data_IF_884422581478
#
_entry.id   IF_884422581478
#
_cell.length_a   1.000
_cell.length_b   1.000
_cell.length_c   1.000
_cell.angle_alpha   90.00
_cell.angle_beta   90.00
_cell.angle_gamma   90.00
#
_symmetry.space_group_name_H-M   'P 1'
#
loop_
_entity.id
_entity.type
_entity.pdbx_description
1 polymer ?
#
# COMPACT_ATOMS: atom_id res chain seq x y z
N UNK A 1 0.13 -23.51 -1.59
CA UNK A 1 -0.36 -23.15 -3.21
C UNK A 1 -1.17 -24.32 -3.62
N UNK A 2 -1.83 -24.36 -3.53
CA UNK A 2 -2.85 -25.52 -3.98
C UNK A 2 -2.63 -25.98 -5.22
N UNK A 3 -2.12 -27.40 -6.02
CA UNK A 3 -1.76 -27.57 -7.15
C UNK A 3 -2.18 -27.26 -8.31
N UNK A 4 -3.84 -26.44 -7.76
CA UNK A 4 -4.79 -26.50 -8.98
C UNK A 4 -4.50 -24.95 -9.35
N UNK A 5 -3.92 -24.07 -9.08
CA UNK A 5 -3.36 -23.05 -9.53
C UNK A 5 -2.49 -22.64 -9.91
N UNK A 6 -1.33 -23.70 -9.84
CA UNK A 6 -0.11 -23.93 -10.38
C UNK A 6 -0.37 -24.23 -12.31
N UNK A 7 -1.84 -25.29 -12.40
CA UNK A 7 -2.18 -25.73 -13.55
C UNK A 7 -2.66 -24.47 -14.98
N UNK A 8 -2.91 -23.42 -14.25
CA UNK A 8 -3.67 -22.55 -14.84
C UNK A 8 -3.07 -21.33 -15.26
N UNK A 9 -1.91 -21.12 -14.74
CA UNK A 9 -1.17 -19.76 -15.03
C UNK A 9 0.42 -20.32 -15.01
N UNK A 10 1.11 -20.44 -16.01
CA UNK A 10 2.72 -20.91 -15.99
C UNK A 10 3.69 -19.57 -14.95
N UNK A 11 4.20 -20.24 -14.54
CA UNK A 11 5.11 -19.32 -13.69
C UNK A 11 6.03 -18.47 -14.17
N UNK A 12 6.39 -18.35 -14.91
CA UNK A 12 7.17 -17.39 -16.00
C UNK A 12 6.26 -15.86 -15.88
N UNK A 13 5.00 -15.97 -16.52
CA UNK A 13 4.06 -15.13 -16.32
C UNK A 13 3.56 -14.07 -14.90
N UNK A 14 4.13 -15.08 -13.72
CA UNK A 14 3.55 -14.68 -12.54
C UNK A 14 4.48 -14.30 -11.77
N UNK A 15 5.90 -13.30 -12.01
CA UNK A 15 7.41 -13.27 -11.45
C UNK A 15 6.41 -11.51 -10.40
N UNK A 16 7.03 -11.93 -9.50
CA UNK A 16 6.17 -10.74 -8.15
C UNK A 16 6.09 -9.50 -8.64
N UNK A 17 7.33 -8.89 -9.50
CA UNK A 17 7.69 -7.71 -9.64
C UNK A 17 6.69 -7.15 -11.28
N UNK A 18 6.58 -8.06 -12.38
CA UNK A 18 5.24 -8.29 -13.28
C UNK A 18 3.70 -7.75 -12.74
N UNK A 19 3.68 -8.52 -11.63
CA UNK A 19 2.32 -8.19 -11.23
C UNK A 19 1.78 -6.49 -10.74
N UNK A 20 3.02 -6.32 -10.34
CA UNK A 20 3.37 -4.84 -9.88
C UNK A 20 3.11 -4.21 -10.82
N UNK A 21 4.09 -4.39 -12.17
CA UNK A 21 4.01 -3.47 -13.00
C UNK A 21 2.46 -3.58 -13.67
N UNK A 22 1.63 -4.38 -14.11
CA UNK A 22 0.52 -5.12 -14.75
C UNK A 22 -0.57 -4.02 -13.86
N UNK A 23 -0.57 -3.95 -12.65
CA UNK A 23 -1.36 -3.36 -11.26
C UNK A 23 -1.01 -1.87 -11.89
N UNK A 24 -0.11 -1.36 -11.75
CA UNK A 24 0.53 -0.03 -12.16
C UNK A 24 -0.50 0.32 -13.92
N UNK A 25 0.03 -0.60 -14.87
CA UNK A 25 -0.56 -0.33 -15.79
C UNK A 25 -2.21 -0.26 -16.25
N UNK A 26 -2.41 -1.25 -15.69
CA UNK A 26 -4.16 -1.36 -15.21
C UNK A 26 -4.93 -0.13 -15.10
N UNK A 27 -4.20 -0.01 -13.61
CA UNK A 27 -4.47 1.17 -12.82
C UNK A 27 -4.59 2.48 -13.83
N UNK A 28 -3.46 2.51 -14.57
CA UNK A 28 -3.64 3.94 -15.31
C UNK A 28 -4.66 3.97 -16.63
N UNK A 29 -5.37 2.90 -16.83
CA UNK A 29 -6.08 2.12 -18.08
C UNK A 29 -7.44 2.29 -17.96
N UNK A 30 -7.68 1.97 -16.49
CA UNK A 30 -9.05 2.23 -15.65
C UNK A 30 -8.86 3.94 -15.62
N UNK A 31 -8.11 4.48 -15.07
CA UNK A 31 -8.19 6.49 -14.87
C UNK A 31 -8.46 6.58 -16.22
N UNK A 32 -8.07 6.34 -17.34
CA UNK A 32 -8.20 6.74 -18.70
C UNK A 32 -10.11 6.42 -18.99
N UNK A 33 -10.74 5.46 -18.49
CA UNK A 33 -11.85 5.25 -19.28
C UNK A 33 -12.99 6.13 -18.32
N UNK A 34 -13.50 6.57 -19.20
CA UNK A 34 -15.09 7.47 -18.64
C UNK A 34 -16.69 7.09 -19.17
N UNK A 35 -16.16 5.89 -19.64
CA UNK A 35 -17.66 5.26 -20.12
C UNK A 35 -18.34 4.42 -19.27
N UNK A 36 -19.56 4.91 -18.36
CA UNK A 36 -20.25 4.45 -17.00
C UNK A 36 -20.24 2.60 -17.33
N UNK A 37 -21.01 2.58 -18.69
CA UNK A 37 -21.24 1.35 -18.95
C UNK A 37 -20.17 0.20 -19.15
N UNK A 38 -19.05 0.84 -19.69
CA UNK A 38 -17.90 -0.66 -19.52
C UNK A 38 -17.22 -0.63 -18.09
N UNK A 39 -17.31 0.33 -17.56
CA UNK A 39 -16.78 0.31 -15.89
C UNK A 39 -17.50 -0.65 -15.71
N UNK A 40 -18.95 -0.78 -15.77
CA UNK A 40 -19.95 -1.57 -14.78
C UNK A 40 -19.48 -2.69 -15.02
N UNK A 41 -19.19 -2.85 -16.26
CA UNK A 41 -19.49 -4.47 -17.18
C UNK A 41 -17.97 -5.10 -16.40
N UNK A 42 -16.94 -4.61 -16.33
CA UNK A 42 -15.57 -4.66 -15.92
C UNK A 42 -15.38 -5.18 -14.74
N UNK A 43 -16.46 -4.07 -13.45
CA UNK A 43 -16.87 -4.31 -12.34
C UNK A 43 -17.16 -5.92 -12.02
N UNK A 44 -18.11 -5.72 -13.14
CA UNK A 44 -19.06 -7.33 -12.80
C UNK A 44 -18.06 -8.50 -12.84
N UNK A 45 -17.08 -8.30 -14.35
CA UNK A 45 -16.19 -9.54 -14.05
C UNK A 45 -15.26 -9.80 -13.11
N UNK A 46 -14.76 -8.51 -13.07
CA UNK A 46 -13.91 -9.16 -11.60
C UNK A 46 -14.45 -8.90 -10.44
N UNK A 47 -15.80 -8.85 -9.95
CA UNK A 47 -16.44 -9.20 -8.35
C UNK A 47 -16.50 -10.86 -8.73
N UNK A 48 -16.95 -11.65 -9.46
CA UNK A 48 -17.08 -12.54 -10.43
C UNK A 48 -15.78 -13.66 -10.10
N UNK A 49 -15.20 -13.10 -10.99
CA UNK A 49 -13.19 -13.66 -10.52
C UNK A 49 -12.89 -13.48 -9.35
N UNK A 50 -13.45 -12.90 -8.45
CA UNK A 50 -12.67 -12.74 -7.11
C UNK A 50 -13.86 -13.53 -6.24
N UNK A 51 -15.03 -13.79 -6.27
CA UNK A 51 -15.97 -14.94 -5.67
C UNK A 51 -15.13 -16.14 -6.43
N UNK A 52 -14.99 -16.19 -7.27
CA UNK A 52 -14.97 -17.91 -8.18
C UNK A 52 -13.31 -18.33 -6.81
N UNK A 53 -12.78 -16.98 -6.89
CA UNK A 53 -11.26 -17.16 -6.50
C UNK A 53 -11.23 -17.29 -5.09
N UNK A 54 -12.26 -16.65 -4.32
CA UNK A 54 -12.57 -16.73 -3.09
C UNK A 54 -13.21 -18.51 -2.98
N UNK A 55 -13.48 -18.64 -3.40
CA UNK A 55 -14.18 -20.40 -3.53
C UNK A 55 -13.90 -21.27 -3.64
N UNK A 56 -12.89 -20.89 -4.49
CA UNK A 56 -11.71 -21.92 -4.81
C UNK A 56 -10.56 -22.15 -4.04
N UNK A 57 -10.34 -20.99 -3.81
CA UNK A 57 -9.14 -21.20 -1.96
C UNK A 57 -9.69 -21.71 -0.72
N UNK A 58 -10.60 -21.68 -0.57
CA UNK A 58 -11.56 -21.71 0.40
C UNK A 58 -11.42 -20.46 1.57
N UNK A 59 -10.89 -19.74 1.36
CA UNK A 59 -10.57 -18.70 2.32
C UNK A 59 -11.48 -17.72 3.22
N UNK A 60 -11.67 -17.52 4.18
CA UNK A 60 -12.60 -16.78 4.41
C UNK A 60 -12.91 -15.81 4.10
N UNK A 61 -14.23 -15.37 3.57
CA UNK A 61 -14.85 -14.38 2.84
C UNK A 61 -15.27 -13.42 3.50
N UNK A 62 -15.28 -12.93 5.31
CA UNK A 62 -15.46 -12.14 6.07
C UNK A 62 -14.65 -10.75 6.15
N UNK A 63 -13.45 -11.40 6.21
CA UNK A 63 -11.82 -10.29 6.16
C UNK A 63 -12.26 -9.56 4.86
N UNK A 64 -12.66 -10.19 3.68
CA UNK A 64 -12.58 -9.35 2.55
C UNK A 64 -13.69 -7.70 2.75
N UNK A 65 -14.87 -9.09 2.66
CA UNK A 65 -15.83 -8.17 3.05
C UNK A 65 -15.97 -6.89 4.04
N UNK A 66 -15.80 -7.23 5.14
CA UNK A 66 -15.09 -5.71 6.04
C UNK A 66 -14.90 -4.83 5.57
N UNK A 67 -13.64 -5.03 4.43
CA UNK A 67 -12.28 -4.22 4.08
C UNK A 67 -13.09 -3.86 2.94
N UNK A 68 -14.19 -3.97 2.10
CA UNK A 68 -14.61 -3.74 1.33
C UNK A 68 -15.75 -2.81 1.89
N UNK A 69 -16.55 -2.98 2.30
CA UNK A 69 -17.43 -2.31 3.44
C UNK A 69 -17.09 -0.68 3.62
N UNK A 70 -16.00 -0.71 4.41
CA UNK A 70 -15.07 0.17 4.86
C UNK A 70 -14.58 1.24 4.07
N UNK A 71 -13.82 0.01 3.13
CA UNK A 71 -13.47 1.01 1.68
C UNK A 71 -15.11 1.71 1.00
N UNK A 72 -16.19 1.43 0.96
CA UNK A 72 -17.21 1.96 0.25
C UNK A 72 -17.86 2.70 1.08
N UNK A 73 -17.93 2.90 2.59
CA UNK A 73 -18.14 3.68 4.21
C UNK A 73 -17.25 5.24 3.24
N UNK A 74 -15.98 5.09 2.89
CA UNK A 74 -15.51 6.38 1.97
C UNK A 74 -16.36 6.93 0.67
N UNK A 75 -16.62 6.47 -0.01
CA UNK A 75 -17.34 6.58 -1.27
C UNK A 75 -18.78 6.74 -1.19
N UNK A 76 -19.35 6.94 -0.17
CA UNK A 76 -20.94 6.73 0.53
C UNK A 76 -20.85 8.50 0.71
N UNK A 77 -19.62 8.86 1.64
CA UNK A 77 -19.14 10.05 1.95
C UNK A 77 -19.29 11.00 0.67
N UNK A 78 -18.21 10.58 -0.46
CA UNK A 78 -18.47 11.48 -1.27
C UNK A 78 -19.51 11.30 -2.21
N UNK A 79 -20.24 10.65 -2.41
CA UNK A 79 -21.71 10.94 -2.68
C UNK A 79 -22.55 11.71 -1.76
N UNK A 80 -22.52 11.52 -0.90
CA UNK A 80 -22.90 12.68 -0.19
C UNK A 80 -22.80 13.98 -0.24
N UNK A 81 -21.45 14.62 -0.43
CA UNK A 81 -20.66 15.59 -0.59
C UNK A 81 -21.09 16.17 -2.68
N UNK A 82 -20.67 15.00 -3.31
CA UNK A 82 -21.63 15.77 -4.93
C UNK A 82 -22.79 15.70 -5.36
N UNK A 83 -23.58 14.69 -3.97
CA UNK A 83 -24.77 14.99 -4.90
C UNK A 83 -25.52 15.99 -4.36
N UNK A 84 -25.16 16.90 -3.18
CA UNK A 84 -25.87 17.98 -2.46
C UNK A 84 -24.76 19.60 -3.32
N UNK A 85 -25.31 20.58 -3.67
CA UNK A 85 -24.75 21.34 -4.60
C UNK A 85 -25.52 22.67 -3.28
N UNK A 86 -24.60 23.74 -2.79
CA UNK A 86 -25.17 24.89 -1.85
C UNK A 86 -25.62 25.86 -2.48
N UNK A 87 -26.73 26.01 -3.40
CA UNK A 87 -26.71 27.45 -3.76
C UNK A 87 -27.49 28.61 -3.40
N UNK A 88 -27.44 29.61 -4.27
CA UNK A 88 -28.59 30.73 -3.53
C UNK A 88 -29.49 30.54 -3.33
N UNK A 89 -30.03 29.55 -3.64
CA UNK A 89 -31.70 29.04 -3.54
C UNK A 89 -32.00 28.03 -2.53
N UNK A 90 -30.82 27.17 -1.61
CA UNK A 90 -31.52 26.54 -0.90
C UNK A 90 -30.01 25.12 -1.06
N UNK A 91 -30.27 23.84 -1.14
CA UNK A 91 -30.05 22.65 -1.20
C UNK A 91 -31.00 21.71 -1.97
N UNK A 92 -30.13 21.93 -3.66
CA UNK A 92 -30.62 21.42 -5.02
C UNK A 92 -29.45 20.06 -4.69
N UNK A 93 -30.36 19.34 -5.91
CA UNK A 93 -29.60 18.05 -6.08
C UNK A 93 -28.83 17.98 -7.63
N UNK A 94 -27.87 17.98 -7.64
CA UNK A 94 -27.07 17.88 -8.61
C UNK A 94 -27.02 16.52 -9.39
N UNK A 95 -27.03 16.56 -10.33
CA UNK A 95 -27.44 15.50 -11.65
C UNK A 95 -26.37 15.17 -12.05
N UNK A 96 -25.24 16.30 -12.36
CA UNK A 96 -23.63 16.32 -12.82
C UNK A 96 -22.54 15.95 -12.37
N UNK A 97 -22.94 15.92 -10.43
CA UNK A 97 -22.42 15.33 -9.19
C UNK A 97 -22.97 14.17 -9.32
N UNK A 98 -24.43 13.31 -9.53
CA UNK A 98 -24.37 12.12 -9.55
C UNK A 98 -23.65 11.35 -10.13
N UNK A 99 -23.31 11.91 -11.39
CA UNK A 99 -23.01 10.77 -12.58
C UNK A 99 -21.18 10.69 -11.78
N UNK A 100 -21.00 12.31 -11.73
CA UNK A 100 -19.63 11.69 -11.29
C UNK A 100 -19.10 11.04 -9.90
N UNK A 101 -20.04 10.98 -9.39
CA UNK A 101 -20.06 10.40 -8.22
C UNK A 101 -19.84 8.93 -8.11
N UNK A 102 -20.89 8.44 -8.90
CA UNK A 102 -20.64 6.87 -9.64
C UNK A 102 -19.90 6.52 -10.21
N UNK A 103 -18.99 7.35 -11.39
CA UNK A 103 -18.13 7.16 -12.18
C UNK A 103 -16.73 7.05 -10.93
N UNK A 104 -16.59 8.19 -9.94
CA UNK A 104 -15.63 7.64 -9.33
C UNK A 104 -15.85 6.20 -8.27
N UNK A 105 -16.63 6.23 -7.75
CA UNK A 105 -17.34 4.90 -7.37
C UNK A 105 -17.11 3.52 -7.91
N UNK A 106 -17.05 3.71 -9.07
CA UNK A 106 -17.01 2.61 -10.14
C UNK A 106 -15.21 2.14 -10.45
N UNK A 107 -14.58 3.24 -10.18
CA UNK A 107 -13.47 3.15 -10.76
C UNK A 107 -12.71 2.76 -9.08
N UNK A 108 -13.18 3.24 -8.71
CA UNK A 108 -12.13 3.11 -6.99
C UNK A 108 -12.79 1.36 -6.75
N UNK A 109 -13.71 0.86 -7.24
CA UNK A 109 -14.42 -0.60 -6.80
C UNK A 109 -13.35 -1.70 -7.67
N UNK A 110 -13.30 -0.86 -9.00
CA UNK A 110 -12.65 -1.96 -9.93
C UNK A 110 -11.27 -1.89 -9.46
N UNK A 111 -10.75 -0.39 -9.19
CA UNK A 111 -9.41 -0.75 -8.58
C UNK A 111 -9.49 -1.50 -7.36
N UNK A 112 -10.24 -1.49 -6.56
CA UNK A 112 -10.26 -2.41 -5.24
C UNK A 112 -10.28 -3.81 -5.49
N UNK A 113 -10.64 -4.69 -6.35
CA UNK A 113 -11.10 -5.82 -6.92
C UNK A 113 -9.51 -6.02 -7.39
N UNK A 114 -9.27 -5.11 -8.60
CA UNK A 114 -8.10 -5.92 -9.49
C UNK A 114 -6.60 -5.94 -8.54
N UNK A 115 -6.58 -5.11 -7.52
CA UNK A 115 -5.56 -4.86 -6.53
C UNK A 115 -5.50 -6.39 -5.99
N UNK A 116 -6.83 -7.10 -5.15
CA UNK A 116 -7.03 -7.56 -4.46
C UNK A 116 -6.84 -9.44 -5.34
N UNK A 117 -6.85 -9.01 -6.62
CA UNK A 117 -6.90 -10.52 -7.95
C UNK A 117 -5.31 -10.08 -8.45
N UNK A 118 -4.88 -9.76 -7.91
CA UNK A 118 -3.41 -9.36 -8.78
C UNK A 118 -2.44 -9.89 -7.40
N UNK A 119 -2.72 -9.22 -6.52
CA UNK A 119 -2.10 -9.86 -4.90
C UNK A 119 -2.30 -10.51 -3.96
N UNK A 120 -3.39 -11.28 -4.57
CA UNK A 120 -3.65 -12.67 -4.18
C UNK A 120 -2.98 -13.16 -3.56
N UNK A 121 -2.63 -13.67 -2.04
CA UNK A 121 -1.57 -14.51 -1.50
C UNK A 121 -0.10 -14.09 -1.44
N UNK A 122 0.16 -12.27 -1.70
CA UNK A 122 1.41 -12.06 -1.64
C UNK A 122 1.20 -11.44 -0.13
N UNK A 123 2.68 -12.27 0.30
CA UNK A 123 3.20 -11.81 1.74
C UNK A 123 3.97 -10.74 1.65
N UNK A 124 4.02 -9.98 2.67
CA UNK A 124 4.58 -8.43 2.53
C UNK A 124 6.72 -8.96 1.98
N UNK A 125 7.20 -10.23 2.76
CA UNK A 125 8.51 -10.26 2.05
C UNK A 125 8.53 -10.41 0.83
N UNK A 126 7.42 -11.04 -0.17
CA UNK A 126 6.82 -11.02 -1.33
C UNK A 126 7.23 -9.80 -1.90
N UNK A 127 6.52 -8.72 -1.60
CA UNK A 127 6.15 -7.78 -2.23
C UNK A 127 7.34 -7.06 -1.96
N UNK A 128 8.14 -6.79 -0.98
CA UNK A 128 9.60 -6.12 -0.69
C UNK A 128 10.55 -6.54 -1.88
N UNK A 129 10.93 -8.16 -2.03
CA UNK A 129 11.61 -8.47 -3.04
C UNK A 129 11.33 -8.31 -4.62
N UNK A 130 9.57 -8.25 -4.94
CA UNK A 130 8.82 -7.43 -6.27
C UNK A 130 9.38 -5.65 -6.16
N UNK A 131 9.97 -5.04 -5.28
CA UNK A 131 10.28 -3.93 -5.55
C UNK A 131 11.79 -3.72 -5.68
N UNK A 132 12.37 -4.64 -5.05
CA UNK A 132 14.18 -4.31 -5.12
C UNK A 132 13.95 -5.34 -6.94
N UNK A 133 13.37 -6.16 -7.31
CA UNK A 133 13.54 -6.40 -9.07
C UNK A 133 12.96 -5.11 -9.83
N UNK A 134 12.24 -4.44 -9.80
CA UNK A 134 11.79 -3.44 -11.02
C UNK A 134 12.88 -2.65 -11.57
N UNK A 135 12.56 -2.43 -12.45
CA UNK A 135 13.56 -1.55 -13.75
C UNK A 135 13.67 0.03 -12.86
N UNK A 136 14.27 -0.10 -11.09
CA UNK A 136 14.63 1.14 -10.90
C UNK A 136 16.46 1.13 -11.07
N UNK A 137 16.53 2.57 -10.63
CA UNK A 137 17.79 2.89 -10.52
C UNK A 137 18.24 2.38 -9.47
N UNK A 138 19.59 2.00 -9.59
CA UNK A 138 20.54 0.91 -8.42
C UNK A 138 20.28 1.75 -7.29
N UNK A 139 21.11 2.66 -6.81
CA UNK A 139 20.49 3.66 -5.74
C UNK A 139 19.01 3.58 -5.08
N UNK A 140 18.29 3.79 -5.86
CA UNK A 140 16.48 3.75 -5.06
C UNK A 140 16.60 2.13 -4.39
N UNK A 141 17.18 1.39 -5.21
CA UNK A 141 17.04 0.04 -4.84
C UNK A 141 17.99 -0.15 -3.83
N UNK A 142 18.97 -0.18 -3.38
CA UNK A 142 19.85 0.36 -2.26
C UNK A 142 18.95 0.59 -0.68
N UNK A 143 18.41 2.30 -1.35
CA UNK A 143 17.68 2.69 -0.54
C UNK A 143 16.55 2.59 0.35
N UNK A 144 15.79 1.24 -0.47
CA UNK A 144 14.64 1.00 -0.35
C UNK A 144 15.09 0.01 0.68
N UNK A 145 15.92 -1.42 0.15
CA UNK A 145 16.77 -2.25 0.75
C UNK A 145 16.74 -2.16 2.52
N UNK A 146 17.58 -0.95 2.19
CA UNK A 146 17.92 -0.12 3.80
C UNK A 146 16.62 0.04 4.25
N UNK A 147 15.35 0.76 4.18
CA UNK A 147 14.85 1.37 4.49
C UNK A 147 13.72 0.93 5.18
N UNK A 148 13.50 -0.80 4.35
CA UNK A 148 12.73 -1.93 4.83
C UNK A 148 13.34 -2.58 6.22
N UNK A 149 15.01 -2.72 5.93
CA UNK A 149 15.82 -3.33 7.27
C UNK A 149 15.59 -2.50 8.79
N UNK A 150 15.95 -1.50 8.16
CA UNK A 150 15.88 -0.44 8.90
C UNK A 150 13.99 0.05 9.74
N UNK A 151 13.35 -0.03 9.18
CA UNK A 151 12.04 -0.10 9.33
C UNK A 151 11.50 -1.32 10.66
N UNK A 152 12.27 -3.26 10.35
CA UNK A 152 12.20 -4.29 11.23
C UNK A 152 12.62 -3.76 12.31
N UNK A 153 14.15 -3.12 12.56
CA UNK A 153 14.83 -3.26 13.43
C UNK A 153 13.95 -2.14 14.43
N UNK A 154 13.55 -0.92 13.98
CA UNK A 154 12.57 0.55 14.83
C UNK A 154 11.46 -0.63 15.28
N UNK A 155 10.76 -1.78 14.64
CA UNK A 155 9.65 -2.27 15.46
C UNK A 155 10.21 -2.60 16.43
N UNK A 156 11.31 -3.60 16.54
CA UNK A 156 11.76 -4.19 17.61
C UNK A 156 12.10 -3.63 18.68
N UNK A 157 13.05 -2.43 18.85
CA UNK A 157 13.27 -1.46 19.39
C UNK A 157 11.68 -1.13 20.53
N UNK A 158 10.66 -0.53 19.46
CA UNK A 158 9.71 -0.06 19.45
C UNK A 158 8.69 -1.06 20.90
N UNK A 159 8.45 -2.35 20.67
CA UNK A 159 8.37 -3.74 21.26
C UNK A 159 9.08 -3.52 22.37
N UNK A 160 10.50 -3.42 22.49
CA UNK A 160 10.92 -3.48 24.10
C UNK A 160 10.92 -2.96 24.81
N UNK A 161 10.33 -0.97 24.13
CA UNK A 161 10.05 -0.17 24.59
C UNK A 161 8.89 -0.34 24.96
N UNK A 162 7.66 -1.07 24.61
CA UNK A 162 6.35 -1.02 24.92
C UNK A 162 6.69 -1.90 26.56
N UNK A 163 7.25 -3.43 25.82
CA UNK A 163 7.76 -4.30 27.47
C UNK A 163 7.96 -3.55 28.20
N UNK A 164 9.26 -3.01 28.53
CA UNK A 164 9.96 -1.87 29.72
C UNK A 164 8.71 -1.10 30.49
N UNK A 165 8.24 -0.69 29.42
CA UNK A 165 6.31 0.57 29.71
C UNK A 165 5.97 -0.17 30.51
N UNK A 166 5.26 -1.27 29.81
CA UNK A 166 4.57 -2.66 30.33
C UNK A 166 4.77 -2.95 31.79
N UNK A 167 6.24 -3.25 32.31
CA UNK A 167 6.49 -3.62 33.15
C UNK A 167 6.55 -2.64 34.45
N UNK A 168 7.60 -1.49 33.96
CA UNK A 168 6.73 -0.22 35.05
C UNK A 168 5.07 0.65 35.58
N UNK A 169 4.22 -0.45 34.96
CA UNK A 169 2.90 -0.77 35.37
C UNK A 169 1.93 0.58 34.24
N UNK A 170 2.37 1.25 32.65
CA UNK A 170 1.77 1.54 32.08
C UNK A 170 0.55 0.94 31.61
N UNK A 171 -0.14 1.40 31.56
CA UNK A 171 -1.76 0.97 30.78
C UNK A 171 -2.15 2.35 30.03
N UNK A 172 -2.26 2.11 28.77
CA UNK A 172 -2.43 2.56 27.85
C UNK A 172 -3.91 3.10 27.92
N UNK A 173 -4.11 4.05 27.85
CA UNK A 173 -5.60 4.80 28.06
C UNK A 173 -5.70 6.31 27.56
N UNK A 174 -6.58 6.56 26.89
CA UNK A 174 -7.34 8.19 26.16
C UNK A 174 -7.31 8.97 27.36
N UNK A 175 -5.53 9.38 28.06
CA UNK A 175 -5.33 10.34 28.80
C UNK A 175 -4.44 11.26 28.24
N UNK A 176 -4.63 12.72 28.75
CA UNK A 176 -3.19 13.03 28.40
C UNK A 176 -2.32 12.76 29.14
N UNK A 177 -2.05 12.15 30.06
CA UNK A 177 -0.71 11.23 30.81
C UNK A 177 -0.39 9.84 29.11
N UNK A 178 -1.66 9.49 29.26
CA UNK A 178 -0.79 8.62 27.62
C UNK A 178 0.06 9.18 26.52
N UNK A 179 -0.89 10.05 26.34
CA UNK A 179 -0.42 11.08 24.74
C UNK A 179 1.24 11.52 25.37
N UNK A 180 1.54 11.76 26.32
CA UNK A 180 2.83 12.42 26.98
C UNK A 180 4.12 11.21 26.90
N UNK A 181 3.74 10.19 27.06
CA UNK A 181 4.33 8.94 27.29
C UNK A 181 4.73 8.28 26.24
N UNK A 182 3.41 8.64 24.92
CA UNK A 182 3.25 7.90 23.86
C UNK A 182 4.68 8.82 22.58
N UNK A 183 4.47 10.61 23.11
CA UNK A 183 5.10 11.40 22.50
C UNK A 183 6.80 11.05 22.78
N UNK A 184 6.90 11.18 24.07
CA UNK A 184 8.22 10.75 24.88
C UNK A 184 8.77 9.71 23.76
N UNK A 185 7.83 8.64 23.75
CA UNK A 185 8.08 6.82 23.10
C UNK A 185 8.69 7.28 21.72
N UNK A 186 8.15 8.12 20.50
CA UNK A 186 8.42 8.51 19.51
C UNK A 186 9.74 9.49 19.34
N UNK A 187 9.74 10.47 20.23
CA UNK A 187 11.05 11.23 20.28
C UNK A 187 12.36 10.20 20.72
N UNK A 188 12.19 9.38 21.75
CA UNK A 188 13.22 7.92 21.91
C UNK A 188 13.53 7.14 20.61
N UNK A 189 12.18 6.81 20.11
CA UNK A 189 12.45 6.08 18.36
C UNK A 189 13.30 6.94 17.45
N UNK A 190 12.92 8.26 17.41
CA UNK A 190 13.72 9.09 16.79
C UNK A 190 15.20 9.55 16.54
N UNK A 191 15.65 9.28 18.26
CA UNK A 191 16.62 9.51 18.51
C UNK A 191 17.31 8.00 17.65
N UNK A 192 17.22 7.19 18.46
CA UNK A 192 17.66 6.02 17.91
C UNK A 192 17.82 5.64 16.66
N UNK A 193 16.84 6.06 15.85
CA UNK A 193 17.06 6.08 14.34
C UNK A 193 17.84 7.08 13.59
N UNK A 194 18.50 8.58 14.27
CA UNK A 194 19.29 9.58 13.89
C UNK A 194 20.50 8.15 14.37
N UNK A 195 20.78 7.58 15.11
CA UNK A 195 22.13 7.17 15.83
C UNK A 195 22.01 6.45 15.04
N UNK A 196 21.35 5.58 14.49
CA UNK A 196 21.59 4.14 13.44
C UNK A 196 21.70 4.71 12.05
N UNK A 197 21.22 5.90 11.56
CA UNK A 197 21.44 6.17 10.41
C UNK A 197 22.83 6.81 10.13
N UNK A 198 23.49 7.47 11.36
CA UNK A 198 25.17 7.73 11.45
C UNK A 198 26.04 6.46 11.04
N UNK A 199 25.75 5.78 12.09
CA UNK A 199 26.42 4.43 12.40
C UNK A 199 26.44 3.52 10.87
N UNK A 200 25.07 3.85 9.78
CA UNK A 200 24.73 3.18 9.02
C UNK A 200 25.84 4.20 7.68
N UNK A 201 26.10 5.45 7.95
CA UNK A 201 26.62 6.39 7.31
C UNK A 201 28.26 5.89 6.98
N UNK A 202 28.61 5.92 8.26
CA UNK A 202 30.16 5.51 8.97
C UNK A 202 30.41 4.07 8.26
N UNK A 203 29.82 3.46 8.42
CA UNK A 203 30.11 1.78 7.88
C UNK A 203 30.25 1.58 6.28
N UNK A 204 29.28 2.30 5.88
CA UNK A 204 29.02 2.75 4.17
C UNK A 204 30.56 3.31 4.07
N UNK A 205 30.65 4.38 4.22
CA UNK A 205 31.92 5.33 3.78
C UNK A 205 33.43 4.25 4.04
N UNK A 206 33.32 3.63 5.53
CA UNK A 206 34.28 2.79 5.66
C UNK A 206 34.59 1.65 4.11
N UNK A 207 33.25 1.39 3.67
CA UNK A 207 33.27 0.62 2.58
C UNK A 207 33.46 0.79 1.21
N UNK A 208 33.59 2.27 1.01
CA UNK A 208 34.08 3.29 0.08
C UNK A 208 33.51 3.89 -0.32
N UNK A 209 31.92 4.06 -0.37
CA UNK A 209 30.52 4.19 -0.78
C UNK A 209 30.47 5.96 -0.60
N UNK A 210 31.11 6.80 -1.19
CA UNK A 210 31.08 7.89 -1.27
C UNK A 210 29.95 8.99 -1.62
N UNK A 211 29.05 9.67 -1.33
CA UNK A 211 27.96 10.24 -0.87
C UNK A 211 28.55 11.59 -1.80
N UNK A 212 27.84 11.62 -2.86
CA UNK A 212 28.13 13.18 -3.50
C UNK A 212 29.17 13.11 -4.95
N UNK A 213 30.07 12.23 -5.06
CA UNK A 213 30.54 12.12 -6.35
C UNK A 213 29.86 11.88 -7.33
N UNK A 214 29.82 12.52 -8.65
CA UNK A 214 29.75 12.28 -10.09
C UNK A 214 30.78 11.26 -10.21
N UNK A 215 30.33 10.39 -10.68
CA UNK A 215 31.32 9.04 -11.24
C UNK A 215 31.12 10.07 -13.06
N UNK A 216 32.46 10.94 -12.79
CA UNK A 216 32.84 11.08 -13.76
C UNK A 216 34.19 10.24 -14.57
N UNK A 217 33.15 8.96 -14.83
CA UNK A 217 33.75 7.71 -15.77
C UNK A 217 33.81 7.61 -17.02
N UNK A 218 34.16 8.98 -17.22
CA UNK A 218 34.44 8.89 -18.64
C UNK A 218 35.85 9.80 -19.15
N UNK A 219 36.74 8.77 -19.26
CA UNK A 219 37.88 9.05 -19.59
C UNK A 219 39.28 7.62 -19.05
N UNK A 220 39.47 6.74 -19.11
CA UNK A 220 40.41 6.41 -19.76
C UNK A 220 40.71 5.18 -20.59
N UNK A 221 40.75 4.89 -21.81
CA UNK A 221 41.08 4.02 -22.73
C UNK A 221 41.95 3.29 -22.21
#
# INVERSE_FOLDING_TARGET
MSPVFQRFFPPHFFAPYLRLIYLFLWGLVISALSQPSLLLWLNGIALILLVILIYCCRDPYFPYLKRWLIFNGFTLLLWATLSWRIGTGGIELNPDGMETALLISLRMNLLLFSLWLLLWKMNDAVLVQAIGKLPLPPKLIWLFVLTVRYIALLGELRQKMDLAMRARGYHAGLNRRTLYVTAQRVALLLVHALLKAETAQIALQCRGFRFGEKTNLSGKK
#
